data_IF_541543609769
#
_entry.id   IF_541543609769
#
_cell.length_a   1.000
_cell.length_b   1.000
_cell.length_c   1.000
_cell.angle_alpha   90.00
_cell.angle_beta   90.00
_cell.angle_gamma   90.00
#
_symmetry.space_group_name_H-M   'P 1'
#
loop_
_entity.id
_entity.type
_entity.pdbx_description
1 polymer ?
#
# COMPACT_ATOMS: atom_id res chain seq x y z
N UNK A 1 -27.05 -7.65 -16.38
CA UNK A 1 -26.09 -8.26 -15.82
C UNK A 1 -24.97 -7.42 -15.10
N UNK A 2 -25.48 -7.45 -13.48
CA UNK A 2 -24.48 -6.68 -12.71
C UNK A 2 -23.79 -7.87 -11.84
N UNK A 3 -22.06 -6.74 -12.20
CA UNK A 3 -20.98 -7.67 -11.69
C UNK A 3 -21.39 -7.70 -10.22
N UNK A 4 -21.26 -8.12 -9.31
CA UNK A 4 -21.39 -8.53 -7.62
C UNK A 4 -20.25 -8.12 -7.37
N UNK A 5 -20.36 -6.51 -6.60
CA UNK A 5 -19.18 -6.47 -6.15
C UNK A 5 -19.13 -6.89 -4.88
N UNK A 6 -18.02 -7.70 -4.83
CA UNK A 6 -17.42 -8.66 -3.60
C UNK A 6 -16.65 -7.90 -2.65
N UNK A 7 -17.83 -7.51 -1.47
CA UNK A 7 -16.87 -6.30 -0.45
C UNK A 7 -16.12 -7.14 0.58
N UNK A 8 -15.06 -6.15 -0.01
CA UNK A 8 -14.14 -6.79 0.87
C UNK A 8 -14.13 -6.31 2.41
N UNK A 9 -13.35 -6.96 3.06
CA UNK A 9 -13.68 -6.59 4.53
C UNK A 9 -11.77 -6.16 4.95
N UNK A 10 -11.39 -4.64 5.22
CA UNK A 10 -9.97 -4.21 5.27
C UNK A 10 -9.31 -4.73 6.20
N UNK A 11 -10.04 -5.12 7.44
CA UNK A 11 -9.44 -5.51 8.87
C UNK A 11 -8.91 -7.15 8.25
N UNK A 12 -9.18 -8.37 7.70
CA UNK A 12 -8.46 -9.18 7.42
C UNK A 12 -7.29 -9.05 7.14
N UNK A 13 -6.97 -7.88 6.69
CA UNK A 13 -5.45 -7.81 5.95
C UNK A 13 -4.55 -7.73 7.35
N UNK A 14 -5.27 -7.27 8.65
CA UNK A 14 -4.42 -7.33 9.65
C UNK A 14 -3.61 -6.18 9.80
N UNK A 15 -2.02 -6.26 9.85
CA UNK A 15 -1.00 -5.54 9.79
C UNK A 15 -0.08 -5.55 8.31
N UNK A 16 -0.64 -4.39 7.40
CA UNK A 16 0.43 -4.27 6.22
C UNK A 16 1.27 -3.61 6.13
N UNK A 17 2.23 -4.26 5.76
CA UNK A 17 3.82 -3.17 4.89
C UNK A 17 3.83 -2.86 3.66
N UNK A 18 4.04 -1.36 3.36
CA UNK A 18 4.01 -1.13 2.14
C UNK A 18 5.66 -0.79 1.70
N UNK A 19 5.83 -1.69 0.86
CA UNK A 19 7.59 -1.61 0.59
C UNK A 19 7.90 -0.75 -0.56
N UNK A 20 8.70 0.57 -0.21
CA UNK A 20 9.17 1.13 -0.98
C UNK A 20 10.10 2.18 -0.64
N UNK A 21 11.25 2.27 -1.74
CA UNK A 21 12.47 3.12 -1.09
C UNK A 21 13.38 2.49 -2.03
N UNK A 22 14.57 1.64 -1.06
CA UNK A 22 15.75 0.56 -1.28
C UNK A 22 16.78 1.38 -1.91
N UNK A 23 17.89 0.78 -2.31
CA UNK A 23 18.86 1.27 -2.84
C UNK A 23 19.51 1.39 -4.55
N UNK A 24 18.29 1.12 -5.14
CA UNK A 24 18.31 1.22 -6.76
C UNK A 24 18.36 3.24 -6.77
N UNK A 25 18.98 2.87 -8.21
CA UNK A 25 18.87 4.51 -8.61
C UNK A 25 17.48 4.91 -9.23
N UNK A 26 16.43 3.91 -8.69
CA UNK A 26 15.10 4.36 -8.95
C UNK A 26 14.27 4.67 -7.54
N UNK A 27 15.32 4.52 -6.44
CA UNK A 27 14.76 5.03 -5.23
C UNK A 27 13.75 6.24 -5.15
N UNK A 28 13.81 7.43 -5.72
CA UNK A 28 12.91 8.33 -5.95
C UNK A 28 11.33 8.21 -6.52
N UNK A 29 11.70 7.18 -7.79
CA UNK A 29 10.54 6.89 -8.24
C UNK A 29 9.85 6.00 -7.04
N UNK A 30 10.43 5.31 -6.88
CA UNK A 30 9.63 4.42 -5.58
C UNK A 30 9.02 4.97 -4.35
N UNK A 31 9.93 6.21 -3.70
CA UNK A 31 9.44 6.92 -2.65
C UNK A 31 8.44 7.15 -2.73
N UNK A 32 8.04 7.95 -4.22
CA UNK A 32 6.71 8.83 -4.50
C UNK A 32 5.44 7.92 -4.87
N UNK A 33 5.92 7.14 -6.15
CA UNK A 33 4.57 5.88 -5.92
C UNK A 33 4.38 5.27 -4.73
N UNK A 34 5.12 4.42 -3.44
CA UNK A 34 5.44 3.60 -2.24
C UNK A 34 4.25 4.40 -1.56
N UNK A 35 4.76 5.97 -1.52
CA UNK A 35 3.84 6.92 -0.60
C UNK A 35 2.31 6.94 -1.10
N UNK A 36 2.01 7.63 -2.70
CA UNK A 36 0.43 7.02 -3.11
C UNK A 36 0.09 6.03 -2.57
N UNK A 37 0.25 5.01 -2.57
CA UNK A 37 0.47 3.23 -2.45
C UNK A 37 -0.47 3.42 -0.58
N UNK A 38 0.60 4.26 0.23
CA UNK A 38 0.64 3.47 1.69
C UNK A 38 -0.55 5.19 1.74
N UNK A 39 -0.63 5.91 1.30
CA UNK A 39 -1.69 6.77 1.64
C UNK A 39 -3.17 6.60 1.13
N UNK A 40 -3.41 5.72 -0.31
CA UNK A 40 -4.46 5.19 -0.57
C UNK A 40 -4.85 3.64 -0.01
N UNK A 41 -4.14 2.85 0.44
CA UNK A 41 -4.36 1.85 1.75
C UNK A 41 -5.09 2.63 2.61
N UNK A 42 -4.55 3.49 3.55
CA UNK A 42 -4.42 3.82 4.67
C UNK A 42 -6.41 4.71 4.73
N UNK A 43 -6.21 5.60 3.57
CA UNK A 43 -7.74 6.01 2.96
C UNK A 43 -9.06 5.24 3.31
N UNK A 44 -8.13 3.74 2.85
CA UNK A 44 -9.69 2.45 2.77
C UNK A 44 -9.50 1.95 4.26
N UNK A 45 -8.88 2.33 5.03
CA UNK A 45 -9.01 2.29 6.25
C UNK A 45 -8.15 0.45 7.01
N UNK A 46 -7.21 0.39 5.93
CA UNK A 46 -5.76 -0.30 5.92
C UNK A 46 -4.96 0.12 7.04
N UNK A 47 -4.51 -1.28 8.02
CA UNK A 47 -3.40 -1.19 8.93
C UNK A 47 -2.08 -1.63 8.04
N UNK A 48 -1.99 -0.41 7.53
CA UNK A 48 -0.47 -0.26 6.12
C UNK A 48 0.58 0.83 6.97
N UNK A 49 1.31 0.38 6.71
CA UNK A 49 2.88 1.16 7.21
C UNK A 49 3.80 1.25 6.11
N UNK A 50 4.06 2.27 6.43
CA UNK A 50 5.71 2.19 5.49
C UNK A 50 6.88 1.22 5.98
N UNK A 51 7.45 0.60 4.92
CA UNK A 51 8.77 -0.71 4.77
C UNK A 51 9.43 -0.03 4.02
N UNK A 52 11.21 0.38 4.29
CA UNK A 52 12.11 0.74 3.37
C UNK A 52 13.29 -0.15 3.47
N UNK A 53 13.35 -1.09 3.04
CA UNK A 53 14.90 -2.25 3.05
C UNK A 53 15.91 -1.97 2.72
N UNK A 54 16.03 -0.44 2.58
CA UNK A 54 18.08 -0.25 2.76
C UNK A 54 18.23 0.53 4.11
#
# INVERSE_FOLDING_TARGET
>A
MRKQVVSVDVKAFGKVAVVFGGTSSERDVSLMSGSGVLGALQAQGVNAHAFDPA
#
